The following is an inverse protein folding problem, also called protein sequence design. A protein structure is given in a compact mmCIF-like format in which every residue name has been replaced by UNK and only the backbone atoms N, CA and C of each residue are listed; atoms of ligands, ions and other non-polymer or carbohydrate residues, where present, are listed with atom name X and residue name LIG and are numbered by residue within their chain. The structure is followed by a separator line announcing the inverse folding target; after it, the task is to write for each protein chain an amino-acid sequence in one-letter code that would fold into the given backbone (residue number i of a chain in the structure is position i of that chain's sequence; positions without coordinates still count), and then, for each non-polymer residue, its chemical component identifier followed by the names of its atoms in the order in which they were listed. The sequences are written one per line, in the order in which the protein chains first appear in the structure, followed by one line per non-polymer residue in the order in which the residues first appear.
data_IF_929234721596
#
_entry.id   IF_929234721596
#
_cell.length_a   1.000
_cell.length_b   1.000
_cell.length_c   1.000
_cell.angle_alpha   90.00
_cell.angle_beta   90.00
_cell.angle_gamma   90.00
#
_symmetry.space_group_name_H-M   'P 1'
#
loop_
_entity.id
_entity.type
_entity.pdbx_description
1 polymer ?
#
# COMPACT_ATOMS: atom_id res chain seq x y z
N UNK A 1 -12.37 27.19 -3.29
CA UNK A 1 -12.79 26.11 -3.83
C UNK A 1 -13.42 25.03 -2.73
N UNK A 2 -14.36 24.92 -2.63
CA UNK A 2 -14.65 23.99 -1.17
C UNK A 2 -14.19 22.38 -1.60
N UNK A 3 -13.60 22.03 -0.75
CA UNK A 3 -12.81 20.83 -1.53
C UNK A 3 -14.16 19.51 -0.79
N UNK A 4 -14.40 18.72 -1.92
CA UNK A 4 -15.32 17.65 -1.02
C UNK A 4 -14.83 16.67 0.01
N UNK A 5 -15.70 16.36 1.10
CA UNK A 5 -15.71 15.34 1.87
C UNK A 5 -14.48 14.23 1.55
N UNK A 6 -14.90 13.69 0.36
CA UNK A 6 -13.88 13.20 0.06
C UNK A 6 -12.65 12.81 -0.42
N UNK A 7 -12.06 14.09 -0.89
CA UNK A 7 -10.85 14.90 -1.09
C UNK A 7 -10.25 14.69 0.39
N UNK A 8 -10.61 15.43 1.02
CA UNK A 8 -10.37 15.37 2.84
C UNK A 8 -10.01 14.70 3.07
N UNK A 9 -10.82 13.00 3.09
CA UNK A 9 -11.03 11.85 3.95
C UNK A 9 -9.27 11.42 3.04
N UNK A 10 -8.95 11.41 1.95
CA UNK A 10 -8.18 11.14 0.78
C UNK A 10 -6.85 11.43 1.20
N UNK A 11 -6.39 12.56 2.06
CA UNK A 11 -5.29 13.61 1.98
C UNK A 11 -5.07 12.78 3.84
N UNK A 12 -6.13 12.74 4.54
CA UNK A 12 -6.47 11.97 5.41
C UNK A 12 -5.32 10.40 5.54
N UNK A 13 -6.13 9.65 4.91
CA UNK A 13 -5.94 8.34 4.96
C UNK A 13 -4.40 8.41 4.44
N UNK A 14 -3.92 9.16 3.25
CA UNK A 14 -2.40 9.24 3.05
C UNK A 14 -1.46 9.81 3.49
N UNK A 15 -1.82 10.87 4.30
CA UNK A 15 -1.01 11.25 5.36
C UNK A 15 -0.72 10.64 6.36
N UNK A 16 -1.66 9.69 7.18
CA UNK A 16 -1.70 8.82 8.45
C UNK A 16 -0.99 7.26 7.61
N UNK A 17 -0.94 7.09 6.83
CA UNK A 17 -0.71 5.86 6.35
C UNK A 17 0.99 6.09 5.44
N UNK A 18 1.35 7.31 5.50
CA UNK A 18 2.44 7.65 4.98
C UNK A 18 4.05 6.89 5.17
N UNK A 19 3.87 7.60 6.86
CA UNK A 19 4.79 7.12 7.57
C UNK A 19 4.62 5.34 7.94
N UNK A 20 3.55 5.02 8.18
CA UNK A 20 3.32 3.52 8.65
C UNK A 20 4.21 2.41 7.80
N UNK A 21 3.58 3.38 6.45
CA UNK A 21 4.14 2.34 4.47
C UNK A 21 5.38 2.50 4.75
N UNK A 22 6.42 3.48 5.22
CA UNK A 22 7.99 3.85 4.63
C UNK A 22 8.30 2.65 5.46
N UNK A 23 7.77 2.89 6.79
CA UNK A 23 8.59 1.88 7.62
C UNK A 23 8.99 0.39 7.33
N UNK A 24 7.34 -0.11 7.13
CA UNK A 24 7.22 -1.31 6.42
C UNK A 24 7.89 -1.63 5.31
N UNK A 25 7.66 -0.48 4.50
CA UNK A 25 8.46 -0.68 2.94
C UNK A 25 10.08 -1.10 3.46
N UNK A 26 10.68 -0.08 4.01
CA UNK A 26 12.52 -0.02 4.30
C UNK A 26 12.70 -1.19 4.95
N UNK A 27 11.76 -1.55 5.93
CA UNK A 27 11.88 -2.94 6.80
C UNK A 27 12.24 -4.18 5.84
N UNK A 28 11.14 -4.17 4.83
CA UNK A 28 11.29 -5.48 3.93
C UNK A 28 11.91 -5.68 2.99
N UNK A 29 12.67 -4.22 2.58
CA UNK A 29 13.77 -4.17 1.32
C UNK A 29 14.80 -4.76 2.19
N UNK A 30 15.61 -4.23 3.38
CA UNK A 30 16.45 -4.40 4.27
C UNK A 30 16.59 -5.33 4.53
N UNK A 31 15.70 -6.16 5.18
CA UNK A 31 15.33 -7.70 5.24
C UNK A 31 15.81 -8.68 4.39
N UNK A 32 14.58 -8.15 3.16
CA UNK A 32 15.09 -9.10 1.86
C UNK A 32 16.15 -8.51 1.43
N UNK A 33 17.04 -7.93 1.11
CA UNK A 33 18.05 -7.85 0.80
C UNK A 33 19.28 -8.65 1.59
N UNK A 34 18.88 -8.43 3.02
CA UNK A 34 19.85 -9.36 4.11
C UNK A 34 19.35 -10.99 3.49
N UNK A 35 18.26 -11.43 3.07
CA UNK A 35 18.03 -12.92 2.71
C UNK A 35 18.60 -13.34 2.00
N UNK A 36 18.82 -12.49 0.89
CA UNK A 36 19.61 -12.39 -0.34
C UNK A 36 21.18 -12.73 -0.23
N UNK A 37 21.22 -12.01 0.37
CA UNK A 37 23.20 -11.72 0.59
C UNK A 37 23.59 -11.58 2.42
N UNK A 38 23.53 -12.90 2.60
CA UNK A 38 23.94 -13.21 4.05
C UNK A 38 25.39 -12.93 4.62
N UNK A 39 26.20 -12.16 4.19
CA UNK A 39 27.47 -11.41 3.98
C UNK A 39 26.80 -9.78 5.40
N UNK A 40 25.72 -9.90 4.88
CA UNK A 40 24.82 -8.61 5.43
C UNK A 40 24.26 -9.05 6.51
N UNK A 41 24.59 -8.55 7.89
CA UNK A 41 23.80 -8.63 9.01
C UNK A 41 23.73 -7.46 10.18
N UNK A 42 22.78 -6.46 9.47
CA UNK A 42 22.28 -5.36 9.60
C UNK A 42 20.97 -5.55 10.57
N UNK A 43 19.92 -7.06 10.37
CA UNK A 43 18.73 -6.62 10.98
C UNK A 43 18.75 -8.22 11.82
N UNK A 44 18.71 -8.34 13.03
CA UNK A 44 18.38 -9.45 13.79
C UNK A 44 17.14 -10.23 13.52
N UNK A 45 17.35 -11.63 13.06
CA UNK A 45 15.97 -12.66 12.39
C UNK A 45 15.42 -11.61 11.56
N UNK A 46 16.35 -11.53 10.43
CA UNK A 46 15.68 -11.00 9.45
C UNK A 46 14.34 -11.93 8.51
N UNK A 47 14.35 -13.19 8.54
CA UNK A 47 13.58 -14.43 7.95
C UNK A 47 12.31 -14.04 8.73
N UNK A 48 12.49 -13.88 10.07
CA UNK A 48 11.43 -13.49 10.94
C UNK A 48 10.66 -12.56 11.02
N UNK A 49 11.27 -11.30 10.64
CA UNK A 49 10.77 -10.21 10.25
C UNK A 49 9.71 -10.31 8.61
N UNK A 50 10.05 -10.76 7.55
CA UNK A 50 9.91 -10.87 6.64
C UNK A 50 8.86 -11.58 6.71
N UNK A 51 8.69 -12.62 7.15
CA UNK A 51 7.68 -13.35 7.35
C UNK A 51 6.34 -13.09 8.59
N UNK A 52 6.69 -12.39 9.23
CA UNK A 52 5.95 -11.88 10.31
C UNK A 52 4.18 -11.67 9.65
N UNK A 53 3.54 -12.57 9.73
CA UNK A 53 1.86 -11.76 9.07
C UNK A 53 1.57 -10.42 9.41
N UNK A 54 1.85 -9.90 10.53
CA UNK A 54 0.90 -8.82 10.90
C UNK A 54 1.99 -7.79 10.09
N UNK A 55 2.94 -8.05 10.04
CA UNK A 55 3.92 -7.12 9.13
C UNK A 55 3.40 -6.66 7.75
N UNK A 56 3.16 -8.28 6.91
CA UNK A 56 3.10 -8.19 5.38
C UNK A 56 1.50 -7.71 5.25
N UNK A 57 0.31 -8.35 5.90
CA UNK A 57 -0.92 -8.07 6.30
C UNK A 57 -0.93 -6.31 6.27
N UNK A 58 -0.06 -5.59 7.30
CA UNK A 58 -0.01 -4.57 7.38
C UNK A 58 0.51 -3.62 6.25
N UNK A 59 1.25 -4.13 5.61
CA UNK A 59 1.85 -4.24 4.31
C UNK A 59 1.22 -3.93 3.00
N UNK A 60 0.02 -4.75 2.57
CA UNK A 60 -0.58 -5.26 1.86
C UNK A 60 -2.16 -4.03 2.28
N UNK A 61 -2.25 -3.76 3.34
CA UNK A 61 -3.47 -2.96 3.53
C UNK A 61 -3.34 -1.54 3.41
N UNK A 62 -2.00 -0.95 4.20
CA UNK A 62 -1.16 -0.14 3.78
C UNK A 62 -0.93 0.41 2.42
N UNK A 63 -0.71 -0.27 1.76
CA UNK A 63 -0.32 -0.07 0.58
C UNK A 63 -1.03 0.33 -0.82
N UNK A 64 -2.72 -0.71 -0.27
CA UNK A 64 -3.90 -0.77 -0.46
C UNK A 64 -4.62 0.58 -0.63
N UNK A 65 -4.47 1.20 0.93
CA UNK A 65 -5.05 2.66 1.44
C UNK A 65 -4.44 4.03 0.73
N UNK A 66 -2.92 3.95 0.67
CA UNK A 66 -2.17 4.49 0.42
C UNK A 66 -2.44 5.03 -1.10
N UNK A 67 -2.16 4.09 -1.79
CA UNK A 67 -2.17 3.97 -3.52
C UNK A 67 -3.56 4.34 -3.95
N UNK A 68 -5.15 4.08 -3.75
CA UNK A 68 -6.30 4.32 -4.01
C UNK A 68 -6.50 6.11 -3.54
N UNK A 69 -5.89 6.28 -2.53
CA UNK A 69 -6.12 7.66 -1.91
C UNK A 69 -5.33 8.71 -2.32
N UNK A 70 -4.32 8.12 -2.67
CA UNK A 70 -3.18 9.08 -3.39
C UNK A 70 -3.61 9.18 -5.17
N UNK A 71 -3.89 8.20 -5.68
CA UNK A 71 -4.16 8.37 -7.07
C UNK A 71 -4.98 9.20 -7.52
N UNK A 72 -6.74 8.55 -6.27
CA UNK A 72 -7.98 9.35 -6.07
C UNK A 72 -7.06 11.35 -6.04
N UNK A 73 -6.41 11.90 -4.92
CA UNK A 73 -6.20 13.39 -4.55
C UNK A 73 -5.77 13.76 -6.63
N UNK A 74 -4.94 12.98 -6.77
CA UNK A 74 -4.13 13.06 -8.31
C UNK A 74 -5.11 13.85 -9.11
N UNK A 75 -6.09 12.42 -9.58
CA UNK A 75 -7.15 12.70 -10.33
C UNK A 75 -8.11 13.59 -10.09
N UNK A 76 -8.51 14.15 -8.96
CA UNK A 76 -9.21 14.91 -8.12
C UNK A 76 -8.43 16.90 -8.36
N UNK A 77 -7.33 16.67 -8.20
CA UNK A 77 -6.85 18.32 -8.33
C UNK A 77 -6.23 18.21 -9.83
N UNK A 78 -5.68 17.11 -10.80
CA UNK A 78 -5.69 17.60 -12.22
C UNK A 78 -6.41 17.32 -13.66
N UNK A 79 -7.63 16.56 -13.13
CA UNK A 79 -9.12 16.24 -14.10
C UNK A 79 -10.00 17.03 -13.85
N UNK A 80 -10.33 17.81 -14.79
CA UNK A 80 -11.41 18.84 -14.20
C UNK A 80 -13.02 17.96 -15.10
N UNK A 81 -12.82 17.48 -16.15
CA UNK A 81 -13.95 16.76 -16.60
C UNK A 81 -14.21 15.73 -16.42
N UNK A 82 -15.90 15.54 -15.37
CA UNK A 82 -16.19 14.66 -14.72
C UNK A 82 -16.27 13.48 -14.86
N UNK A 83 -16.24 12.84 -16.34
CA UNK A 83 -16.77 12.02 -16.97
C UNK A 83 -15.17 11.04 -16.85
N UNK A 84 -14.41 12.06 -17.75
CA UNK A 84 -13.09 10.96 -17.44
C UNK A 84 -12.83 10.90 -16.22
N UNK A 85 -12.56 11.82 -14.98
CA UNK A 85 -12.66 11.84 -13.20
C UNK A 85 -13.12 10.34 -13.04
N UNK A 86 -14.03 10.08 -13.13
CA UNK A 86 -15.03 8.93 -12.50
C UNK A 86 -14.27 7.58 -13.57
N UNK A 87 -13.99 7.62 -14.52
CA UNK A 87 -13.63 7.08 -15.49
C UNK A 87 -12.37 6.42 -14.88
N UNK A 88 -11.51 7.23 -14.67
CA UNK A 88 -9.87 7.11 -13.97
C UNK A 88 -9.99 6.42 -12.49
N UNK A 89 -11.04 7.38 -11.60
CA UNK A 89 -11.18 6.32 -10.03
C UNK A 89 -11.23 4.89 -10.13
N UNK A 90 -12.48 4.69 -11.23
CA UNK A 90 -12.75 3.47 -11.65
C UNK A 90 -11.62 2.70 -11.87
N UNK A 91 -10.39 3.03 -12.73
CA UNK A 91 -9.56 2.24 -13.45
C UNK A 91 -8.68 2.22 -12.56
N UNK A 92 -8.11 3.30 -11.74
CA UNK A 92 -7.06 3.35 -10.20
C UNK A 92 -8.22 2.21 -9.47
N UNK A 93 -8.99 1.92 -9.01
CA UNK A 93 -9.81 1.15 -8.46
C UNK A 93 -9.44 -0.34 -8.44
N UNK A 94 -9.81 -0.78 -10.00
CA UNK A 94 -9.60 -1.69 -10.59
C UNK A 94 -7.91 -2.39 -10.40
N UNK A 95 -7.22 -1.23 -11.07
CA UNK A 95 -5.61 -1.91 -10.81
C UNK A 95 -5.19 -1.53 -9.44
N UNK A 96 -5.29 -1.09 -8.56
CA UNK A 96 -5.17 -1.10 -7.03
C UNK A 96 -5.46 -2.47 -6.53
N UNK A 97 -6.58 -3.12 -6.85
CA UNK A 97 -7.17 -4.29 -6.20
C UNK A 97 -6.49 -5.40 -7.05
N UNK A 98 -6.76 -5.57 -8.51
CA UNK A 98 -6.23 -6.76 -8.85
C UNK A 98 -4.65 -6.69 -8.53
N UNK A 99 -3.82 -5.44 -8.81
CA UNK A 99 -2.51 -5.87 -8.10
C UNK A 99 -2.24 -6.12 -7.09
N UNK A 100 -3.34 -6.11 -5.76
CA UNK A 100 -2.88 -6.48 -4.13
C UNK A 100 -3.98 -8.06 -4.01
N UNK A 101 -4.80 -8.31 -5.13
CA UNK A 101 -5.58 -9.61 -4.95
C UNK A 101 -4.56 -10.60 -4.31
N UNK A 102 -3.06 -10.81 -5.35
CA UNK A 102 -2.62 -11.93 -5.28
C UNK A 102 -1.92 -11.97 -3.91
N UNK A 103 -1.24 -11.19 -3.34
CA UNK A 103 -0.84 -11.51 -1.82
C UNK A 103 -1.86 -11.00 -1.04
N UNK A 104 -2.97 -11.06 -1.38
CA UNK A 104 -4.03 -11.07 -0.34
C UNK A 104 -4.81 -12.46 -0.16
N UNK A 105 -4.96 -12.81 -1.45
CA UNK A 105 -5.47 -14.21 -1.42
C UNK A 105 -4.47 -15.06 -0.85
N UNK A 106 -3.03 -15.15 -1.02
CA UNK A 106 -1.90 -15.89 -0.45
C UNK A 106 -1.83 -15.78 0.91
N UNK A 107 -1.90 -14.36 1.46
CA UNK A 107 -1.77 -14.43 3.17
C UNK A 107 -3.38 -15.19 3.81
N UNK A 108 -4.50 -15.02 3.17
CA UNK A 108 -5.79 -15.67 3.49
C UNK A 108 -5.63 -17.57 3.24
N UNK A 109 -4.69 -17.51 2.78
CA UNK A 109 -4.73 -18.99 2.58
C UNK A 109 -3.72 -19.71 3.69
N UNK A 110 -3.11 -18.80 3.94
CA UNK A 110 -1.77 -18.95 5.03
C UNK A 110 -2.94 -19.39 6.03
N UNK A 111 -3.78 -17.94 6.83
CA UNK A 111 -4.18 -17.80 7.77
C UNK A 111 -5.17 -19.08 8.23
N UNK A 112 -5.86 -19.77 7.01
CA UNK A 112 -6.89 -20.95 7.15
C UNK A 112 -5.84 -22.11 7.42
N UNK A 113 -5.02 -22.50 7.68
CA UNK A 113 -4.11 -23.33 7.72
C UNK A 113 -3.68 -23.26 9.01
#
# INVERSE_FOLDING_TARGET
MKTSRALKLALLIVETSSIPLYVVITAYILTGYQILFKEVRLIPKAEVIHTDPLLRTSLIILTYLHSISGLNILINRRVKNKALKTLLEYIALIATTTLLAIPLTLELVRFAR
#
